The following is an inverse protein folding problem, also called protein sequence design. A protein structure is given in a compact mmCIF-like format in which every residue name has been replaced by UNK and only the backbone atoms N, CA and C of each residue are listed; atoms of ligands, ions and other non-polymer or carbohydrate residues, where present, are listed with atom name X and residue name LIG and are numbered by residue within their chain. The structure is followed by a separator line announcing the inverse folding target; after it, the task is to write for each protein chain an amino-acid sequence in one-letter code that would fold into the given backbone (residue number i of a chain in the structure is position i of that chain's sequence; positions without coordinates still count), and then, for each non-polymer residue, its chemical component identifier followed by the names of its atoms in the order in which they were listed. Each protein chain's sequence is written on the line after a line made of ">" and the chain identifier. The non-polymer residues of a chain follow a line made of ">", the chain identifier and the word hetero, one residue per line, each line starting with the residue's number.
data_IF_993445813538
#
_entry.id   IF_993445813538
#
_cell.length_a   1.000
_cell.length_b   1.000
_cell.length_c   1.000
_cell.angle_alpha   90.00
_cell.angle_beta   90.00
_cell.angle_gamma   90.00
#
_symmetry.space_group_name_H-M   'P 1'
#
loop_
_entity.id
_entity.type
_entity.pdbx_description
1 polymer ?
#
# COMPACT_ATOMS: atom_id res chain seq x y z
N UNK A 1 19.70 -0.50 23.00
CA UNK A 1 18.35 -0.05 24.30
C UNK A 1 17.44 -0.61 23.10
N UNK A 2 16.96 -2.06 23.49
CA UNK A 2 15.89 -2.61 22.89
C UNK A 2 14.37 -2.24 22.96
N UNK A 3 13.77 -2.60 22.07
CA UNK A 3 12.21 -2.77 21.70
C UNK A 3 11.43 -0.80 21.31
N UNK A 4 11.13 -0.81 20.70
CA UNK A 4 10.32 0.04 19.70
C UNK A 4 9.58 -1.25 19.12
N UNK A 5 8.47 -2.14 19.95
CA UNK A 5 7.94 -3.03 19.55
C UNK A 5 6.58 -2.55 19.06
N UNK A 6 6.45 -1.36 18.53
CA UNK A 6 5.23 -1.48 17.06
C UNK A 6 6.26 -2.14 16.04
N UNK A 7 5.17 -2.95 15.70
CA UNK A 7 5.55 -3.65 14.46
C UNK A 7 4.80 -2.88 13.41
N UNK A 8 5.10 -3.21 12.61
CA UNK A 8 4.44 -2.15 11.07
C UNK A 8 3.38 -2.94 10.93
N UNK A 9 2.13 -2.49 10.59
CA UNK A 9 1.00 -3.48 10.20
C UNK A 9 0.71 -2.79 8.41
N UNK A 10 -0.06 -4.06 7.78
CA UNK A 10 -0.30 -4.18 6.80
C UNK A 10 -1.42 -4.61 6.35
N UNK A 11 -2.33 -4.29 5.75
CA UNK A 11 -3.44 -5.36 5.32
C UNK A 11 -3.61 -4.93 3.93
N UNK A 12 -4.16 -5.62 2.92
CA UNK A 12 -4.42 -5.89 1.34
C UNK A 12 -6.22 -6.33 1.41
N UNK A 13 -7.14 -5.79 0.68
CA UNK A 13 -8.73 -6.41 0.65
C UNK A 13 -9.51 -6.09 -0.82
N UNK A 14 -10.23 -6.56 -0.75
CA UNK A 14 -10.94 -6.08 -1.87
C UNK A 14 -11.70 -5.07 -1.77
N UNK A 15 -12.39 -3.94 -2.75
CA UNK A 15 -12.62 -2.60 -1.96
C UNK A 15 -13.65 -2.66 -2.69
N UNK A 16 -14.79 -3.28 -2.53
CA UNK A 16 -15.81 -2.92 -3.82
C UNK A 16 -16.59 -1.66 -4.13
N UNK A 17 -16.67 -0.80 -3.02
CA UNK A 17 -17.46 0.33 -2.88
C UNK A 17 -16.11 1.52 -3.16
N UNK A 18 -15.66 1.51 -3.75
CA UNK A 18 -14.32 2.34 -4.26
C UNK A 18 -15.25 3.29 -4.97
N UNK A 19 -15.13 4.56 -4.59
CA UNK A 19 -15.78 5.81 -5.71
C UNK A 19 -14.58 6.23 -7.09
N UNK A 20 -14.86 5.05 -7.81
CA UNK A 20 -13.97 5.11 -9.09
C UNK A 20 -15.09 5.82 -9.96
N UNK A 21 -14.33 7.47 -10.03
CA UNK A 21 -14.52 8.50 -11.70
C UNK A 21 -14.29 8.14 -12.47
N UNK A 22 -15.80 7.96 -13.36
CA UNK A 22 -15.55 7.16 -14.91
C UNK A 22 -14.39 7.93 -15.98
N UNK A 23 -14.24 9.50 -15.11
CA UNK A 23 -14.14 10.42 -16.03
C UNK A 23 -12.32 10.40 -15.30
N UNK A 24 -11.81 9.42 -14.59
CA UNK A 24 -10.82 9.51 -14.17
C UNK A 24 -9.49 9.50 -15.76
N UNK A 25 -8.64 10.20 -15.47
CA UNK A 25 -7.65 10.05 -17.07
C UNK A 25 -6.92 8.75 -17.03
N UNK A 26 -6.62 8.06 -15.81
CA UNK A 26 -5.62 6.68 -15.86
C UNK A 26 -6.49 5.81 -16.22
N UNK A 27 -8.10 5.42 -15.85
CA UNK A 27 -8.68 4.53 -16.44
C UNK A 27 -8.13 4.39 -18.02
N UNK A 28 -7.56 2.80 -18.14
CA UNK A 28 -6.96 2.56 -19.48
C UNK A 28 -8.30 2.23 -20.59
N UNK A 29 -8.01 3.76 -21.59
CA UNK A 29 -8.94 3.51 -22.53
C UNK A 29 -8.60 2.51 -23.37
N UNK A 30 -7.57 2.24 -23.94
CA UNK A 30 -6.77 0.72 -24.52
C UNK A 30 -7.84 -0.64 -24.19
N UNK A 31 -8.68 -0.34 -22.94
CA UNK A 31 -9.67 -1.83 -22.06
C UNK A 31 -8.98 -2.89 -21.71
N UNK A 32 -6.92 -2.47 -21.13
CA UNK A 32 -6.38 -3.68 -20.61
C UNK A 32 -7.37 -3.75 -19.31
N UNK A 33 -7.15 -4.78 -18.29
CA UNK A 33 -7.76 -5.05 -16.80
C UNK A 33 -6.88 -3.80 -15.89
N UNK A 34 -7.00 -3.38 -15.32
CA UNK A 34 -6.47 -2.70 -14.11
C UNK A 34 -6.90 -2.75 -12.49
N UNK A 35 -5.79 -2.82 -11.46
CA UNK A 35 -6.17 -2.52 -10.28
C UNK A 35 -6.88 -0.95 -10.56
N UNK A 36 -6.85 -1.09 -9.72
CA UNK A 36 -7.32 0.76 -8.70
C UNK A 36 -7.52 0.11 -7.26
N UNK A 37 -6.54 0.89 -6.63
CA UNK A 37 -5.75 0.89 -5.62
C UNK A 37 -5.68 1.77 -4.90
N UNK A 38 -6.55 1.82 -3.39
CA UNK A 38 -6.17 3.04 -2.71
C UNK A 38 -5.55 3.09 -1.26
N UNK A 39 -4.46 3.34 -1.11
CA UNK A 39 -3.20 3.13 -0.29
C UNK A 39 -3.89 4.28 0.89
N UNK A 40 -4.30 3.67 2.38
CA UNK A 40 -4.40 4.84 3.35
C UNK A 40 -3.26 4.15 4.24
N UNK A 41 -1.81 5.36 4.45
CA UNK A 41 -0.79 5.23 5.59
C UNK A 41 -0.89 5.62 6.72
N UNK A 42 -0.87 5.19 7.64
CA UNK A 42 -1.05 6.14 9.01
C UNK A 42 0.95 5.71 9.32
N UNK A 43 1.18 6.60 9.85
CA UNK A 43 2.39 7.03 11.08
C UNK A 43 2.37 7.16 12.15
N UNK A 44 3.10 6.30 12.70
CA UNK A 44 2.74 6.65 14.37
C UNK A 44 3.98 6.17 14.97
N UNK A 45 3.98 7.56 16.26
CA UNK A 45 5.23 6.96 17.00
C UNK A 45 4.99 6.33 18.71
N UNK A 46 6.12 5.72 19.04
CA UNK A 46 5.84 5.64 20.43
C UNK A 46 5.39 6.69 21.52
N UNK A 47 4.75 6.18 22.24
CA UNK A 47 4.29 7.34 23.48
C UNK A 47 5.32 6.83 24.42
N UNK A 48 6.37 7.80 24.74
CA UNK A 48 7.32 7.94 26.02
C UNK A 48 6.74 7.94 27.28
N UNK A 49 6.16 6.78 27.76
CA UNK A 49 6.26 6.73 29.23
C UNK A 49 5.05 5.57 29.67
N UNK A 50 4.05 5.13 28.84
CA UNK A 50 3.34 4.33 29.08
C UNK A 50 4.55 3.23 29.33
N UNK A 51 3.64 2.33 30.12
CA UNK A 51 3.85 0.83 30.36
C UNK A 51 2.76 -0.27 29.46
N UNK A 52 1.57 0.46 28.74
CA UNK A 52 1.24 0.03 28.02
C UNK A 52 1.37 0.58 26.39
N UNK A 53 1.89 -0.49 25.45
CA UNK A 53 2.08 -0.27 24.02
C UNK A 53 1.26 0.84 23.07
N UNK A 54 1.12 1.85 23.87
CA UNK A 54 0.31 2.99 23.32
C UNK A 54 1.01 3.94 21.92
N UNK A 55 0.71 3.66 21.25
CA UNK A 55 1.46 4.33 20.10
C UNK A 55 0.50 5.51 19.25
N UNK A 56 1.10 7.13 18.78
CA UNK A 56 0.66 8.11 18.74
C UNK A 56 0.13 8.20 17.25
N UNK A 57 -0.92 8.09 16.79
CA UNK A 57 -0.76 8.72 15.36
C UNK A 57 -0.58 9.81 14.71
N UNK A 58 0.58 10.61 14.41
CA UNK A 58 1.01 11.49 13.43
C UNK A 58 0.33 12.09 12.42
N UNK A 59 0.53 11.18 11.60
CA UNK A 59 -0.35 11.70 10.34
C UNK A 59 -1.34 10.79 9.66
N UNK A 60 -2.16 10.76 8.89
CA UNK A 60 -2.61 9.40 8.26
C UNK A 60 -2.71 9.86 6.84
N UNK A 61 -2.54 9.64 6.00
CA UNK A 61 -2.54 9.87 4.16
C UNK A 61 -3.32 8.90 3.25
N UNK A 62 -4.02 9.49 2.20
CA UNK A 62 -4.61 8.42 0.99
C UNK A 62 -4.09 8.72 -0.34
N UNK A 63 -3.22 7.78 -0.69
CA UNK A 63 -2.77 7.60 -1.69
C UNK A 63 -3.82 6.29 -2.86
N UNK A 64 -3.79 7.28 -4.22
CA UNK A 64 -4.43 6.83 -5.38
C UNK A 64 -3.64 5.96 -5.94
N UNK A 65 -3.57 4.84 -6.55
CA UNK A 65 -2.50 4.37 -8.02
C UNK A 65 -3.22 3.34 -8.67
N UNK A 66 -2.94 3.26 -9.94
CA UNK A 66 -3.37 2.14 -11.22
C UNK A 66 -2.43 1.49 -11.37
N UNK A 67 -2.44 0.36 -11.42
CA UNK A 67 -1.56 -0.41 -12.71
C UNK A 67 -2.18 -1.60 -13.14
N UNK A 68 -1.71 -1.98 -14.16
CA UNK A 68 -2.08 -3.12 -15.28
C UNK A 68 -2.38 -4.44 -14.52
N UNK A 69 -3.15 -4.99 -15.05
CA UNK A 69 -3.50 -6.66 -14.70
C UNK A 69 -3.33 -7.16 -15.77
N UNK A 70 -2.46 -8.22 -15.84
CA UNK A 70 -2.04 -9.18 -17.15
C UNK A 70 -3.22 -10.26 -17.21
N UNK A 71 -3.93 -10.83 -15.95
CA UNK A 71 -4.48 -11.99 -15.15
C UNK A 71 -3.63 -13.25 -15.66
N UNK A 72 -3.12 -13.05 -15.02
CA UNK A 72 -1.73 -14.55 -14.62
C UNK A 72 -2.42 -15.33 -13.48
N UNK A 73 -2.15 -16.64 -12.94
CA UNK A 73 -2.55 -17.31 -12.17
C UNK A 73 -1.30 -16.48 -10.84
N UNK A 74 -0.44 -16.09 -11.09
CA UNK A 74 0.60 -15.00 -9.70
C UNK A 74 0.80 -13.73 -10.44
N UNK A 75 1.67 -13.40 -9.77
CA UNK A 75 2.35 -12.02 -10.31
C UNK A 75 1.59 -10.82 -11.10
N UNK A 76 -0.02 -10.82 -11.16
CA UNK A 76 -0.57 -10.11 -11.45
C UNK A 76 -0.46 -8.65 -11.37
N UNK A 77 0.78 -8.06 -9.81
CA UNK A 77 1.01 -6.98 -9.42
C UNK A 77 2.64 -7.62 -9.26
N UNK A 78 3.71 -6.49 -10.01
CA UNK A 78 4.60 -6.68 -9.84
C UNK A 78 5.47 -6.01 -8.58
N UNK A 79 6.38 -6.82 -7.73
CA UNK A 79 7.15 -6.35 -7.05
C UNK A 79 7.48 -4.98 -6.85
N UNK A 80 8.41 -4.59 -7.39
CA UNK A 80 9.30 -3.60 -8.13
C UNK A 80 7.72 -2.53 -8.14
N UNK A 81 6.72 -2.30 -8.56
CA UNK A 81 5.44 -1.78 -8.90
C UNK A 81 5.38 -1.77 -7.41
N UNK A 82 4.95 -2.59 -6.56
CA UNK A 82 4.50 -2.70 -5.13
C UNK A 82 5.41 -1.77 -4.30
N UNK A 83 6.50 -1.91 -4.39
CA UNK A 83 7.86 -0.71 -3.60
C UNK A 83 7.77 0.54 -4.35
N UNK A 84 7.56 0.56 -5.81
CA UNK A 84 7.39 2.31 -6.19
C UNK A 84 5.68 2.96 -5.29
N UNK A 85 5.09 1.94 -5.22
CA UNK A 85 3.90 2.66 -4.63
C UNK A 85 4.18 2.67 -3.34
N UNK A 86 4.48 1.67 -2.81
CA UNK A 86 5.13 2.39 -0.90
C UNK A 86 5.84 3.41 -0.76
N UNK A 87 6.88 3.29 -1.78
CA UNK A 87 7.93 4.55 -1.15
C UNK A 87 6.95 6.01 -2.14
N UNK A 88 6.17 5.85 -2.61
CA UNK A 88 5.58 7.41 -3.26
C UNK A 88 4.60 7.52 -2.26
N UNK A 89 4.29 6.73 -1.22
CA UNK A 89 3.51 6.61 0.00
C UNK A 89 3.88 6.89 1.55
N UNK A 90 5.30 7.35 1.38
CA UNK A 90 6.10 7.59 2.43
C UNK A 90 6.59 6.61 2.84
N UNK A 91 6.35 5.05 2.90
CA UNK A 91 6.95 3.76 3.40
C UNK A 91 8.52 3.78 3.10
N UNK A 92 9.32 3.75 4.18
CA UNK A 92 10.82 3.66 3.71
C UNK A 92 10.68 2.04 3.15
N UNK A 93 12.08 1.95 2.62
CA UNK A 93 12.21 0.88 1.52
C UNK A 93 12.62 -0.28 2.78
N UNK A 94 13.16 -0.44 3.73
CA UNK A 94 13.63 -1.78 4.49
C UNK A 94 12.46 -2.10 5.60
N UNK A 95 11.05 -1.08 5.36
CA UNK A 95 10.12 -1.56 5.86
C UNK A 95 8.93 -2.23 4.87
N UNK A 96 9.61 -2.16 3.59
CA UNK A 96 8.85 -3.18 2.21
C UNK A 96 8.35 -4.25 2.54
N UNK A 97 9.22 -4.72 2.82
CA UNK A 97 9.66 -6.18 2.72
C UNK A 97 8.70 -6.90 2.80
N UNK A 98 7.84 -7.52 3.91
CA UNK A 98 6.42 -8.21 3.64
C UNK A 98 5.15 -7.79 3.46
N UNK A 99 5.00 -6.40 3.39
CA UNK A 99 4.29 -5.43 2.94
C UNK A 99 3.84 -5.79 1.45
N UNK A 100 4.82 -6.04 0.39
CA UNK A 100 5.15 -6.33 -1.19
C UNK A 100 4.43 -7.58 -1.21
N UNK A 101 4.65 -8.67 -0.30
CA UNK A 101 4.15 -10.02 -0.25
C UNK A 101 2.18 -10.45 -0.02
N UNK A 102 2.09 -9.58 0.72
CA UNK A 102 0.52 -9.51 1.40
C UNK A 102 0.41 -8.89 0.24
N UNK A 103 0.49 -7.25 -0.42
CA UNK A 103 -0.10 -6.55 -1.57
C UNK A 103 -0.02 -7.21 -3.02
N UNK A 104 0.99 -8.13 -2.92
CA UNK A 104 1.00 -9.43 -4.40
C UNK A 104 0.47 -10.14 -4.31
N UNK A 105 0.02 -11.42 -3.00
CA UNK A 105 -0.60 -12.07 -2.57
C UNK A 105 -1.95 -11.69 -2.83
N UNK A 106 -2.60 -10.79 -2.31
CA UNK A 106 -3.83 -10.39 -2.41
C UNK A 106 -4.34 -9.48 -4.00
N UNK A 107 -3.68 -8.92 -4.55
CA UNK A 107 -3.53 -8.73 -6.08
C UNK A 107 -3.67 -10.06 -7.39
N UNK A 108 -3.20 -11.21 -6.49
CA UNK A 108 -3.31 -12.69 -7.58
C UNK A 108 -4.81 -13.03 -6.94
N UNK A 109 -5.03 -12.99 -6.29
CA UNK A 109 -6.39 -13.66 -5.32
C UNK A 109 -7.49 -12.81 -5.67
N UNK A 110 -7.40 -11.08 -6.13
CA UNK A 110 -8.29 -9.96 -6.65
C UNK A 110 -8.74 -10.71 -7.94
N UNK A 111 -7.72 -10.77 -8.68
CA UNK A 111 -7.44 -10.92 -10.24
C UNK A 111 -8.01 -12.42 -10.80
N UNK A 112 -7.90 -13.47 -9.80
CA UNK A 112 -8.54 -14.36 -10.40
C UNK A 112 -9.75 -15.23 -9.41
N UNK A 113 -10.18 -14.32 -8.20
CA UNK A 113 -11.66 -14.60 -7.99
C UNK A 113 -12.92 -14.85 -9.03
N UNK A 114 -13.82 -15.42 -9.07
CA UNK A 114 -14.70 -15.90 -9.75
C UNK A 114 -15.38 -14.26 -10.17
N UNK A 115 -16.07 -13.63 -9.13
CA UNK A 115 -16.32 -12.11 -9.09
C UNK A 115 -16.15 -11.23 -10.34
N UNK A 116 -14.63 -11.28 -10.22
CA UNK A 116 -13.85 -10.62 -11.01
C UNK A 116 -13.30 -11.10 -12.58
N UNK A 117 -13.74 -12.48 -12.92
CA UNK A 117 -13.65 -12.57 -14.11
C UNK A 117 -14.14 -11.74 -15.70
N UNK A 118 -14.99 -10.83 -15.52
CA UNK A 118 -15.63 -10.18 -16.35
C UNK A 118 -15.59 -8.88 -16.62
N UNK A 119 -14.88 -8.44 -14.96
CA UNK A 119 -14.72 -7.11 -15.02
C UNK A 119 -13.29 -6.68 -15.29
N UNK A 120 -13.04 -5.94 -15.84
CA UNK A 120 -11.81 -4.85 -16.24
C UNK A 120 -11.12 -4.32 -15.18
N UNK A 121 -12.20 -3.49 -13.81
CA UNK A 121 -11.21 -3.06 -13.43
C UNK A 121 -11.66 -4.09 -11.92
N UNK A 122 -10.32 -3.46 -11.48
CA UNK A 122 -10.33 -4.43 -10.01
C UNK A 122 -9.98 -3.72 -8.73
N UNK A 123 -10.74 -3.50 -7.82
CA UNK A 123 -10.50 -2.34 -6.92
C UNK A 123 -9.58 -3.46 -6.04
N UNK A 124 -8.74 -2.56 -5.00
CA UNK A 124 -7.99 -2.42 -4.06
C UNK A 124 -7.95 -1.95 -3.00
N UNK A 125 -7.89 -2.25 -1.59
CA UNK A 125 -7.17 -1.04 -0.87
C UNK A 125 -5.90 -1.58 0.46
N UNK A 126 -5.52 -0.79 0.57
CA UNK A 126 -4.69 -1.20 1.63
C UNK A 126 -4.29 -0.22 2.22
N UNK A 127 -4.37 -1.08 3.85
CA UNK A 127 -3.94 -0.45 5.01
C UNK A 127 -2.87 -0.57 5.62
N UNK A 128 -1.83 0.38 5.97
CA UNK A 128 -0.72 0.70 6.66
C UNK A 128 -0.79 1.39 7.65
N UNK A 129 -0.02 0.76 8.76
CA UNK A 129 0.64 1.63 9.77
C UNK A 129 2.06 1.32 10.21
N UNK A 130 2.85 2.54 10.09
CA UNK A 130 3.88 2.45 9.95
C UNK A 130 4.36 2.96 11.00
N UNK A 131 5.29 2.37 12.00
CA UNK A 131 6.31 3.34 12.94
C UNK A 131 7.37 4.75 12.19
N UNK A 132 7.31 5.38 12.76
CA UNK A 132 8.49 6.46 12.50
C UNK A 132 9.44 6.11 12.71
N UNK A 133 10.55 6.34 11.79
CA UNK A 133 11.94 5.85 11.67
C UNK A 133 12.38 7.15 11.82
N UNK A 134 13.87 7.32 12.07
CA UNK A 134 14.71 8.75 11.78
C UNK A 134 15.48 8.44 10.29
N UNK A 135 15.44 7.66 10.04
CA UNK A 135 16.10 7.21 8.82
C UNK A 135 15.47 7.83 7.60
N UNK A 136 14.74 8.94 7.70
CA UNK A 136 14.79 9.82 6.92
C UNK A 136 15.21 11.31 6.82
N UNK A 137 15.86 11.52 8.45
CA UNK A 137 16.40 12.60 8.61
C UNK A 137 17.66 12.93 7.66
N UNK A 138 18.30 11.62 7.67
CA UNK A 138 19.50 11.71 6.97
C UNK A 138 19.99 11.88 5.53
N UNK A 139 18.62 11.57 5.07
CA UNK A 139 18.69 11.71 3.34
C UNK A 139 18.03 13.14 2.64
N UNK A 140 17.10 13.72 3.73
CA UNK A 140 17.28 15.19 3.16
C UNK A 140 18.97 16.59 4.14
N UNK A 141 19.43 15.71 4.88
CA UNK A 141 20.54 16.84 4.99
C UNK A 141 21.55 16.53 4.02
N UNK A 142 21.62 15.10 3.86
CA UNK A 142 22.95 15.04 2.54
C UNK A 142 23.07 15.79 1.42
N UNK A 143 21.55 16.58 1.04
CA UNK A 143 21.56 17.59 -0.28
C UNK A 143 21.32 19.00 0.35
N UNK A 144 22.00 19.29 1.55
CA UNK A 144 21.98 20.39 2.15
C UNK A 144 23.46 21.20 1.95
#
# INVERSE_FOLDING_TARGET
>A
MDNCYADDYCAAFEAENLEISETNPSINKDGSDQFFMTFEVETTSPIDGDEEQFVRVESTESFTFWAKCPRFKAGNLSRERISMMLTRAGVARHKQGVMIDIISGRADQIANTARYRAERLLPMQVSISVVACDCYEEEVEAVS
#
